data_IF_400733355017
#
_entry.id   IF_400733355017
#
_cell.length_a   1.000
_cell.length_b   1.000
_cell.length_c   1.000
_cell.angle_alpha   90.00
_cell.angle_beta   90.00
_cell.angle_gamma   90.00
#
_symmetry.space_group_name_H-M   'P 1'
#
loop_
_entity.id
_entity.type
_entity.pdbx_description
1 polymer ?
#
# COMPACT_ATOMS: atom_id res chain seq x y z
N UNK A 1 18.80 -8.69 19.21
CA UNK A 1 17.55 -8.29 19.65
C UNK A 1 16.80 -7.87 18.56
N UNK A 2 15.63 -8.35 18.31
CA UNK A 2 14.96 -8.31 17.37
C UNK A 2 13.95 -7.23 17.96
N UNK A 3 13.79 -6.46 16.96
CA UNK A 3 13.00 -4.90 17.55
C UNK A 3 11.27 -6.11 17.72
N UNK A 4 10.49 -4.89 18.55
CA UNK A 4 9.71 -5.40 18.53
C UNK A 4 8.24 -4.78 17.39
N UNK A 5 7.63 -5.76 16.62
CA UNK A 5 6.83 -5.36 15.70
C UNK A 5 6.63 -3.71 15.52
N UNK A 6 6.36 -2.70 16.69
CA UNK A 6 6.68 -1.46 16.43
C UNK A 6 7.71 -0.60 16.34
N UNK A 7 8.75 -1.34 16.74
CA UNK A 7 10.16 -1.03 16.22
C UNK A 7 10.16 -0.73 14.54
N UNK A 8 9.92 -1.95 14.14
CA UNK A 8 10.17 -2.33 12.60
C UNK A 8 9.08 -1.31 11.76
N UNK A 9 8.08 -1.30 12.63
CA UNK A 9 6.81 -0.41 11.42
C UNK A 9 7.00 0.75 11.32
N UNK A 10 7.38 1.49 13.03
CA UNK A 10 8.31 3.23 12.39
C UNK A 10 9.44 3.05 12.27
N UNK A 11 10.35 2.19 12.08
CA UNK A 11 11.41 2.68 11.47
C UNK A 11 10.99 2.49 9.77
N UNK A 12 9.89 1.46 9.47
CA UNK A 12 9.57 1.40 8.01
C UNK A 12 8.47 3.00 7.83
N UNK A 13 8.09 3.15 8.54
CA UNK A 13 7.18 4.89 8.24
C UNK A 13 8.24 5.55 8.21
N UNK A 14 8.70 5.89 8.95
CA UNK A 14 10.44 6.96 8.97
C UNK A 14 11.08 7.02 7.47
N UNK A 15 11.39 6.06 7.10
CA UNK A 15 11.63 5.69 5.49
C UNK A 15 10.83 5.87 4.92
N UNK A 16 9.68 5.45 4.72
CA UNK A 16 8.71 5.83 3.60
C UNK A 16 8.73 7.20 3.76
N UNK A 17 8.27 8.10 5.11
CA UNK A 17 8.38 9.44 4.50
C UNK A 17 9.47 10.06 4.20
N UNK A 18 10.16 9.36 4.54
CA UNK A 18 11.98 10.38 3.74
C UNK A 18 11.44 10.25 2.14
N UNK A 19 11.21 8.76 1.81
CA UNK A 19 11.55 8.48 0.35
C UNK A 19 10.60 9.71 -0.56
N UNK A 20 9.30 9.16 -0.02
CA UNK A 20 7.95 10.24 -0.28
C UNK A 20 8.54 11.77 -0.51
N UNK A 21 9.24 12.14 0.80
CA UNK A 21 9.66 13.96 0.29
C UNK A 21 10.85 13.88 -0.42
N UNK A 22 11.74 12.99 -0.72
CA UNK A 22 12.92 13.48 -1.37
C UNK A 22 12.50 13.03 -3.05
N UNK A 23 11.33 12.31 -3.30
CA UNK A 23 11.03 12.43 -4.91
C UNK A 23 10.79 13.27 -5.72
N UNK A 24 11.09 13.22 -6.98
CA UNK A 24 11.01 14.13 -7.87
C UNK A 24 10.31 14.31 -8.93
N UNK A 25 9.45 15.11 -9.24
CA UNK A 25 8.92 15.09 -10.56
C UNK A 25 9.31 14.08 -11.68
N UNK A 26 8.46 12.97 -11.88
CA UNK A 26 8.27 12.16 -12.63
C UNK A 26 8.63 10.57 -12.58
N UNK A 27 8.45 10.52 -11.00
CA UNK A 27 8.48 8.98 -10.12
C UNK A 27 7.15 8.43 -10.83
N UNK A 28 7.37 6.92 -10.33
CA UNK A 28 6.51 5.73 -10.51
C UNK A 28 4.48 6.71 -9.99
N UNK A 29 3.98 6.05 -10.82
CA UNK A 29 2.33 6.30 -10.83
C UNK A 29 1.65 6.19 -9.88
N UNK A 30 2.08 5.30 -9.02
CA UNK A 30 1.42 4.62 -7.66
C UNK A 30 2.23 4.38 -6.52
N UNK A 31 1.59 4.63 -5.25
CA UNK A 31 2.21 4.47 -4.33
C UNK A 31 1.31 2.94 -3.80
N UNK A 32 1.94 1.92 -3.57
CA UNK A 32 1.28 0.60 -3.21
C UNK A 32 1.23 0.67 -1.31
N UNK A 33 0.41 0.73 -0.95
CA UNK A 33 0.31 0.74 0.69
C UNK A 33 -0.26 -0.91 0.80
N UNK A 34 0.03 -1.97 1.46
CA UNK A 34 -0.57 -3.22 2.01
C UNK A 34 -0.59 -3.34 3.36
N UNK A 35 -1.46 -3.26 3.93
CA UNK A 35 -1.95 -3.66 5.34
C UNK A 35 -2.77 -4.84 5.70
N UNK A 36 -1.74 -5.90 6.59
CA UNK A 36 -1.83 -6.80 6.66
C UNK A 36 -1.37 -7.56 7.75
N UNK A 37 -1.83 -8.36 8.66
CA UNK A 37 -1.35 -9.16 9.90
C UNK A 37 -0.35 -10.37 9.83
N UNK A 38 0.27 -10.52 10.72
CA UNK A 38 1.34 -11.46 10.33
C UNK A 38 0.62 -13.17 9.66
N UNK A 39 -0.40 -12.93 10.17
CA UNK A 39 -0.92 -14.44 9.80
C UNK A 39 -1.94 -14.58 8.24
N UNK A 40 -1.43 -13.59 7.62
CA UNK A 40 -2.80 -13.43 6.51
C UNK A 40 -1.55 -13.84 5.44
N UNK A 41 -0.83 -15.24 5.23
CA UNK A 41 0.06 -15.49 4.04
C UNK A 41 -0.15 -15.09 2.88
N UNK A 42 -1.71 -15.71 2.60
CA UNK A 42 -1.73 -14.68 1.13
C UNK A 42 -1.74 -13.08 0.77
N UNK A 43 -2.00 -11.93 1.62
CA UNK A 43 -1.89 -10.78 1.10
C UNK A 43 -0.04 -10.81 1.27
N UNK A 44 0.58 -11.33 2.36
CA UNK A 44 2.14 -11.56 2.37
C UNK A 44 2.48 -12.56 0.81
N UNK A 45 1.79 -12.89 0.32
CA UNK A 45 2.12 -13.78 -1.38
C UNK A 45 1.63 -12.48 -2.30
N UNK A 46 0.90 -11.77 -1.94
CA UNK A 46 0.33 -10.88 -3.05
C UNK A 46 0.96 -9.58 -3.38
N UNK A 47 1.36 -9.06 -1.96
CA UNK A 47 2.66 -8.42 -1.66
C UNK A 47 4.37 -8.66 -2.43
N UNK A 48 4.30 -9.97 -2.44
CA UNK A 48 5.70 -10.47 -2.64
C UNK A 48 5.47 -10.44 -4.57
N UNK A 49 4.37 -10.74 -5.18
CA UNK A 49 4.10 -10.70 -6.67
C UNK A 49 3.78 -8.63 -6.68
N UNK A 50 3.52 -8.09 -6.33
CA UNK A 50 3.76 -6.89 -6.27
C UNK A 50 5.09 -6.13 -6.06
N UNK A 51 5.98 -6.82 -5.17
CA UNK A 51 7.16 -6.31 -4.90
C UNK A 51 7.98 -6.98 -6.20
N UNK A 52 8.02 -8.06 -6.88
CA UNK A 52 8.85 -8.30 -8.05
C UNK A 52 8.46 -7.84 -9.32
N UNK A 53 7.21 -7.42 -9.24
CA UNK A 53 6.86 -6.61 -10.59
C UNK A 53 7.03 -5.19 -10.50
N UNK A 54 6.96 -4.28 -9.37
CA UNK A 54 7.28 -3.44 -9.05
C UNK A 54 9.21 -2.82 -9.16
N UNK A 55 9.97 -3.92 -9.04
CA UNK A 55 11.43 -3.90 -9.14
C UNK A 55 11.92 -4.51 -10.68
N UNK A 56 11.30 -4.87 -11.21
CA UNK A 56 11.13 -4.93 -12.67
C UNK A 56 10.72 -3.88 -13.48
N UNK A 57 9.84 -2.86 -12.76
CA UNK A 57 9.47 -1.74 -13.51
C UNK A 57 10.29 -0.42 -12.77
N UNK A 58 11.44 -0.99 -12.16
CA UNK A 58 12.08 -0.03 -11.79
C UNK A 58 12.04 1.22 -10.50
N UNK A 59 10.32 0.49 -9.82
CA UNK A 59 10.07 1.22 -8.89
C UNK A 59 10.83 1.15 -7.27
N UNK A 60 10.64 2.19 -6.83
CA UNK A 60 11.84 2.55 -5.11
C UNK A 60 10.50 2.46 -4.29
N UNK A 61 11.69 2.33 -3.08
CA UNK A 61 10.77 1.53 -1.47
C UNK A 61 9.34 2.34 -1.51
N UNK A 62 9.55 4.01 -1.46
CA UNK A 62 8.51 4.60 -1.07
C UNK A 62 7.04 4.53 -1.84
N UNK A 63 7.45 3.45 -3.07
CA UNK A 63 6.54 3.17 -3.83
C UNK A 63 5.38 1.96 -3.80
N UNK A 64 6.31 0.84 -3.11
CA UNK A 64 5.97 0.00 -2.28
C UNK A 64 6.12 -0.57 -0.85
N UNK A 65 5.24 -0.25 0.19
CA UNK A 65 5.55 -0.68 1.06
C UNK A 65 3.89 -1.76 1.97
N UNK A 66 4.39 -2.35 2.99
CA UNK A 66 3.12 -3.32 4.05
C UNK A 66 3.68 -2.59 5.22
N UNK A 67 2.81 -3.06 6.12
CA UNK A 67 2.79 -2.88 7.45
C UNK A 67 1.38 -4.16 8.27
N UNK A 68 2.37 -4.08 9.49
CA UNK A 68 1.59 -5.34 10.44
C UNK A 68 2.05 -6.63 10.34
N UNK A 69 3.12 -6.46 9.39
CA UNK A 69 3.64 -7.92 9.04
C UNK A 69 3.92 -9.25 9.97
N UNK A 70 4.15 -8.13 11.24
CA UNK A 70 4.99 -8.70 12.50
C UNK A 70 3.85 -8.77 13.93
N UNK A 71 3.04 -8.35 13.12
CA UNK A 71 1.61 -8.33 14.35
C UNK A 71 1.01 -6.85 14.14
N UNK A 72 -0.05 -6.13 14.91
CA UNK A 72 -0.73 -4.99 15.22
C UNK A 72 0.26 -4.37 15.75
N UNK A 73 0.50 -3.60 15.12
CA UNK A 73 1.36 -1.85 15.30
C UNK A 73 0.97 -1.13 15.62
N UNK A 74 1.40 0.06 16.95
CA UNK A 74 0.67 0.78 16.98
C UNK A 74 0.73 1.74 15.87
N UNK A 75 1.66 1.92 14.99
CA UNK A 75 1.71 2.44 13.27
C UNK A 75 0.81 1.63 12.58
N UNK A 76 0.66 0.98 12.44
CA UNK A 76 -0.71 0.15 11.97
C UNK A 76 -1.99 0.86 12.32
N UNK A 77 -2.17 0.91 13.33
CA UNK A 77 -3.67 1.29 13.74
C UNK A 77 -3.65 3.07 13.74
N UNK A 78 -2.24 3.85 13.54
CA UNK A 78 -2.30 5.05 13.31
C UNK A 78 -2.71 5.39 12.07
N UNK A 79 -1.97 4.88 10.69
CA UNK A 79 -1.52 5.10 9.75
C UNK A 79 -3.29 5.24 9.14
N UNK A 80 -4.10 3.62 9.44
CA UNK A 80 -5.45 3.74 9.12
C UNK A 80 -6.31 4.94 8.99
N UNK A 81 -6.30 5.67 10.36
CA UNK A 81 -6.91 6.98 10.72
C UNK A 81 -6.51 8.51 10.14
N UNK A 82 -5.17 7.98 10.09
CA UNK A 82 -3.91 9.13 9.98
C UNK A 82 -3.96 9.52 8.05
N UNK A 83 -4.49 8.13 7.02
CA UNK A 83 -4.62 8.38 5.70
C UNK A 83 -6.15 8.59 5.46
N UNK A 84 -7.24 8.49 6.51
CA UNK A 84 -8.52 8.99 6.06
C UNK A 84 -9.35 7.56 5.57
N UNK A 85 -8.23 6.24 5.97
CA UNK A 85 -8.71 4.88 6.00
C UNK A 85 -10.23 4.51 6.60
N UNK A 86 -10.58 4.95 7.38
CA UNK A 86 -11.72 4.55 8.58
C UNK A 86 -12.97 3.57 7.54
N UNK A 87 -12.83 2.50 8.46
CA UNK A 87 -13.75 1.54 8.02
C UNK A 87 -12.89 0.58 7.09
N UNK A 88 -11.81 0.47 6.88
CA UNK A 88 -11.06 -0.42 5.62
C UNK A 88 -11.53 -2.19 6.37
N UNK A 89 -11.79 -2.91 5.46
CA UNK A 89 -11.69 -4.27 5.69
C UNK A 89 -9.97 -4.84 5.75
N UNK A 90 -9.64 -5.57 6.79
CA UNK A 90 -8.54 -5.97 6.82
C UNK A 90 -8.11 -6.88 6.59
N UNK A 91 -7.52 -8.16 5.65
CA UNK A 91 -6.13 -7.41 5.48
C UNK A 91 -6.42 -6.80 4.15
N UNK A 92 -5.47 -5.58 3.66
CA UNK A 92 -6.30 -4.48 2.93
C UNK A 92 -5.11 -4.40 1.74
N UNK A 93 -5.11 -3.62 0.22
CA UNK A 93 -4.29 -3.15 -0.51
C UNK A 93 -5.16 -1.94 -0.50
N UNK A 94 -4.32 -0.42 0.06
CA UNK A 94 -4.25 0.97 -0.74
C UNK A 94 -3.48 1.36 -1.82
N UNK A 95 -3.81 1.45 -3.09
CA UNK A 95 -3.54 2.36 -4.40
C UNK A 95 -3.08 4.09 -4.09
N UNK A 96 -2.58 4.09 -3.87
CA UNK A 96 -2.62 5.85 -3.83
C UNK A 96 -1.82 6.51 -5.22
N UNK A 97 -2.78 7.12 -5.82
CA UNK A 97 -2.52 7.94 -6.77
C UNK A 97 -2.19 9.62 -6.17
N UNK A 98 -0.98 10.05 -6.30
CA UNK A 98 -0.45 11.37 -5.79
C UNK A 98 -0.46 12.24 -7.17
N UNK A 99 -1.51 12.77 -6.56
CA UNK A 99 -1.53 14.36 -7.60
C UNK A 99 -0.65 15.47 -7.24
N UNK A 100 -0.52 16.75 -7.80
CA UNK A 100 -0.14 17.62 -7.21
C UNK A 100 -0.16 18.69 -6.08
N UNK A 101 -1.98 18.22 -5.93
CA UNK A 101 -2.29 19.02 -4.36
C UNK A 101 -3.07 17.49 -3.49
N UNK A 102 -3.88 16.74 -4.19
CA UNK A 102 -4.60 15.75 -3.60
C UNK A 102 -4.00 14.42 -4.10
N UNK A 103 -4.41 13.65 -2.90
CA UNK A 103 -4.14 11.98 -3.22
C UNK A 103 -5.40 11.03 -3.49
N UNK A 104 -5.55 10.55 -4.33
CA UNK A 104 -6.85 9.38 -4.85
C UNK A 104 -6.29 8.16 -3.82
N UNK A 105 -7.16 7.47 -3.33
CA UNK A 105 -6.74 6.43 -2.62
C UNK A 105 -7.86 5.56 -3.71
N UNK A 106 -7.19 4.42 -4.10
CA UNK A 106 -8.54 2.93 -4.49
C UNK A 106 -8.12 2.20 -3.45
N UNK A 107 -9.10 1.41 -2.82
CA UNK A 107 -8.93 0.33 -1.91
C UNK A 107 -9.95 -1.20 -2.33
N UNK A 108 -9.05 -2.10 -1.84
CA UNK A 108 -9.81 -3.30 -2.06
C UNK A 108 -9.53 -4.72 -0.82
N UNK A 109 -10.42 -5.20 -0.47
CA UNK A 109 -9.92 -6.67 0.08
C UNK A 109 -9.14 -7.50 0.24
N UNK A 110 -8.00 -7.42 0.64
CA UNK A 110 -7.27 -9.17 0.45
C UNK A 110 -7.64 -9.89 1.21
N UNK A 111 -7.39 -11.46 0.85
CA UNK A 111 -7.64 -12.86 1.21
C UNK A 111 -6.90 -12.65 2.21
N UNK A 112 -7.79 -13.05 3.57
CA UNK A 112 -7.57 -13.42 4.86
C UNK A 112 -6.65 -14.80 4.99
N UNK A 113 -5.90 -15.19 5.68
CA UNK A 113 -5.34 -16.16 6.61
C UNK A 113 -4.42 -17.11 5.60
N UNK A 114 -4.40 -18.13 5.36
CA UNK A 114 -3.67 -19.06 4.77
C UNK A 114 -4.68 -20.26 3.10
N UNK A 115 -4.14 -20.50 2.43
CA UNK A 115 -4.56 -21.51 1.39
C UNK A 115 -4.49 -22.56 2.20
N UNK A 116 -5.30 -23.52 1.94
CA UNK A 116 -5.36 -24.89 2.19
C UNK A 116 -4.20 -25.68 1.34
N UNK A 117 -3.79 -26.63 1.91
CA UNK A 117 -2.66 -27.30 0.81
C UNK A 117 -2.75 -27.88 -0.57
N UNK A 118 -2.45 -27.58 -1.76
CA UNK A 118 -2.79 -27.44 -2.51
C UNK A 118 -3.75 -26.61 -3.71
N UNK A 119 -4.06 -25.75 -2.94
CA UNK A 119 -5.07 -24.95 -3.12
C UNK A 119 -3.95 -24.15 -3.99
N UNK A 120 -4.65 -23.10 -5.15
CA UNK A 120 -3.96 -21.66 -5.85
C UNK A 120 -4.57 -20.18 -5.33
N UNK A 121 -4.01 -19.63 -5.36
CA UNK A 121 -4.86 -17.70 -5.19
C UNK A 121 -5.79 -18.31 -6.47
N UNK A 122 -7.09 -17.72 -6.07
CA UNK A 122 -7.94 -17.62 -6.92
C UNK A 122 -7.53 -16.48 -8.03
N UNK A 123 -6.35 -16.76 -9.34
CA UNK A 123 -6.62 -16.09 -10.30
C UNK A 123 -7.70 -16.13 -10.90
N UNK A 124 -7.73 -14.66 -11.99
CA UNK A 124 -8.72 -14.35 -13.00
C UNK A 124 -8.82 -13.01 -13.34
N UNK A 125 -8.91 -12.73 -14.29
CA UNK A 125 -9.24 -11.43 -14.75
C UNK A 125 -10.12 -10.37 -13.72
N UNK A 126 -10.81 -10.89 -13.01
CA UNK A 126 -11.83 -10.44 -12.11
C UNK A 126 -11.18 -10.05 -11.32
N UNK A 127 -10.21 -10.73 -10.25
CA UNK A 127 -9.70 -10.11 -9.30
C UNK A 127 -8.79 -8.91 -8.98
N UNK A 128 -9.58 -8.19 -8.20
CA UNK A 128 -9.51 -6.62 -8.24
C UNK A 128 -7.98 -6.10 -8.28
N UNK A 129 -7.31 -6.60 -7.22
CA UNK A 129 -5.75 -6.52 -6.89
C UNK A 129 -4.63 -7.09 -8.25
N UNK A 130 -5.52 -7.81 -8.71
CA UNK A 130 -4.32 -8.53 -10.23
C UNK A 130 -4.37 -7.43 -11.46
N UNK A 131 -6.42 -7.27 -11.25
CA UNK A 131 -6.41 -6.38 -12.45
C UNK A 131 -6.04 -4.66 -12.49
N UNK A 132 -5.58 -4.49 -10.88
CA UNK A 132 -4.93 -3.36 -10.44
C UNK A 132 -3.49 -4.01 -10.82
N UNK A 133 -2.97 -4.84 -10.61
CA UNK A 133 -1.59 -4.77 -10.83
C UNK A 133 -1.54 -4.54 -12.08
N UNK A 134 -2.11 -5.15 -13.50
CA UNK A 134 -2.20 -5.07 -14.71
C UNK A 134 -2.11 -3.65 -15.55
N UNK A 135 -3.07 -2.76 -15.02
CA UNK A 135 -3.12 -1.33 -14.95
C UNK A 135 -1.86 -0.76 -14.61
N UNK A 136 -1.46 -1.06 -13.64
CA UNK A 136 -0.20 -0.59 -13.27
C UNK A 136 1.42 -0.90 -14.32
N UNK A 137 1.11 -1.99 -14.53
CA UNK A 137 2.13 -2.26 -15.60
C UNK A 137 1.85 -1.99 -17.07
N UNK A 138 0.64 -1.84 -17.28
CA UNK A 138 0.58 -1.42 -18.55
C UNK A 138 0.92 0.05 -18.76
N UNK A 139 0.73 1.20 -17.72
CA UNK A 139 0.66 2.55 -17.42
C UNK A 139 2.14 2.87 -17.03
N UNK A 140 2.83 1.91 -16.35
CA UNK A 140 4.46 2.29 -16.26
C UNK A 140 5.06 2.04 -18.06
N UNK A 141 4.77 0.87 -18.78
CA UNK A 141 5.28 0.37 -19.78
C UNK A 141 5.03 1.23 -20.90
N UNK A 142 3.72 1.71 -20.83
CA UNK A 142 3.38 2.56 -22.57
C UNK A 142 3.61 4.04 -21.96
N UNK A 143 4.18 4.51 -20.92
CA UNK A 143 3.70 5.53 -20.26
C UNK A 143 2.38 6.23 -20.75
N UNK A 144 1.55 6.24 -20.38
CA UNK A 144 -0.22 6.16 -20.64
C UNK A 144 -0.47 6.69 -19.30
N UNK A 145 -1.84 7.49 -19.38
CA UNK A 145 -2.32 8.00 -18.17
C UNK A 145 -2.84 6.78 -17.68
N UNK A 146 -2.96 6.73 -16.52
CA UNK A 146 -3.00 5.43 -15.14
C UNK A 146 -4.53 5.91 -14.67
N UNK A 147 -5.41 5.22 -14.72
CA UNK A 147 -6.40 5.25 -14.16
C UNK A 147 -7.08 3.86 -13.65
N UNK A 148 -7.77 4.01 -12.51
CA UNK A 148 -8.57 2.96 -11.82
C UNK A 148 -9.36 3.00 -11.24
N UNK A 149 -10.58 4.23 -12.38
CA UNK A 149 -12.13 4.08 -11.66
C UNK A 149 -12.44 3.31 -12.99
N UNK A 150 -13.69 2.76 -12.39
CA UNK A 150 -14.35 1.86 -12.94
C UNK A 150 -13.85 0.24 -12.71
N UNK A 151 -12.59 -0.11 -12.35
CA UNK A 151 -12.25 -1.72 -12.07
C UNK A 151 -13.05 -1.86 -10.86
N UNK A 152 -13.95 -3.23 -11.17
CA UNK A 152 -14.43 -4.10 -10.21
C UNK A 152 -14.17 -4.69 -9.01
N UNK A 153 -14.55 -4.25 -7.33
CA UNK A 153 -14.06 -4.36 -6.34
C UNK A 153 -12.74 -3.74 -5.78
N UNK A 154 -12.57 -2.33 -6.59
CA UNK A 154 -11.62 -1.06 -5.92
C UNK A 154 -13.08 -0.35 -5.17
N UNK A 155 -13.07 0.28 -4.33
CA UNK A 155 -13.46 1.17 -3.63
C UNK A 155 -12.34 2.62 -4.19
N UNK A 156 -12.89 3.56 -4.48
CA UNK A 156 -12.52 5.13 -4.47
C UNK A 156 -12.88 5.72 -3.34
N UNK A 157 -11.19 6.43 -2.69
CA UNK A 157 -12.10 6.96 -1.38
C UNK A 157 -10.79 8.33 -1.70
N UNK A 158 -11.39 9.59 -2.13
CA UNK A 158 -11.12 11.31 -1.96
C UNK A 158 -10.54 11.55 -0.83
N UNK A 159 -9.01 11.32 -0.85
CA UNK A 159 -8.81 12.30 0.47
C UNK A 159 -8.81 13.47 0.59
N UNK A 160 -9.24 13.75 1.66
CA UNK A 160 -8.88 15.28 2.34
C UNK A 160 -7.59 15.52 3.29
N UNK A 161 -6.81 15.07 3.27
CA UNK A 161 -5.78 14.84 4.48
C UNK A 161 -4.40 15.54 3.31
N UNK A 162 -4.51 16.16 2.20
CA UNK A 162 -3.20 16.45 1.74
C UNK A 162 -2.59 15.67 1.00
N UNK A 163 -1.32 15.92 1.03
CA UNK A 163 -0.59 15.44 -0.09
C UNK A 163 -0.02 13.59 1.47
N UNK A 164 0.19 13.22 0.62
CA UNK A 164 0.91 11.64 1.04
C UNK A 164 1.81 11.89 2.53
N UNK A 165 2.77 12.80 2.09
CA UNK A 165 4.07 12.59 2.56
C UNK A 165 3.50 13.84 3.89
N UNK A 166 2.58 14.59 3.78
CA UNK A 166 2.58 15.30 4.70
C UNK A 166 1.55 14.36 5.61
N UNK A 167 0.44 13.89 5.19
CA UNK A 167 -0.18 12.94 5.81
C UNK A 167 0.70 11.51 6.94
N UNK A 168 1.58 11.20 5.93
CA UNK A 168 2.56 10.15 6.88
C UNK A 168 3.50 11.53 7.77
N UNK A 169 3.69 12.38 7.39
CA UNK A 169 4.29 12.95 8.46
C UNK A 169 3.86 13.22 9.62
N UNK A 170 2.27 13.47 9.53
CA UNK A 170 1.87 13.71 10.32
C UNK A 170 1.33 12.42 11.89
N UNK A 171 1.51 11.51 11.00
CA UNK A 171 1.46 9.71 12.04
C UNK A 171 2.53 9.88 12.73
N UNK A 172 4.04 10.10 11.51
CA UNK A 172 5.29 10.09 12.37
C UNK A 172 5.72 10.62 13.76
N UNK A 173 4.71 12.08 13.65
CA UNK A 173 5.22 13.04 14.20
C UNK A 173 4.33 12.19 15.54
N UNK A 174 2.95 11.80 15.41
CA UNK A 174 1.86 11.51 16.57
C UNK A 174 2.58 10.67 17.11
N UNK A 175 3.43 9.39 16.66
CA UNK A 175 3.87 8.23 17.25
C UNK A 175 5.08 8.56 17.79
N UNK A 176 5.84 9.94 17.79
CA UNK A 176 7.24 9.86 18.68
C UNK A 176 6.91 10.25 20.12
N UNK A 177 7.87 9.43 20.89
CA UNK A 177 7.81 9.02 22.17
C UNK A 177 8.13 10.80 22.76
N UNK A 178 7.34 11.13 23.55
CA UNK A 178 7.75 12.68 24.35
C UNK A 178 8.84 12.48 24.94
#
# INVERSE_FOLDING_TARGET
>A
MEGTPDSHDLDKLARWHEGLTSVSEGEFPVCALFLASGEDSRAHDIFRIYRTAFEELAAGFHDLVIFGQHGMSSTCAALVPGLGLSGLQMPALVLIITGDNESVYYTTALPAGKLAEGQSEVGGNDVPWQVALGAIKEAVGKASEFLLDGVVGLERIDSAVGTLADAVGKVKIQLRPA
#
